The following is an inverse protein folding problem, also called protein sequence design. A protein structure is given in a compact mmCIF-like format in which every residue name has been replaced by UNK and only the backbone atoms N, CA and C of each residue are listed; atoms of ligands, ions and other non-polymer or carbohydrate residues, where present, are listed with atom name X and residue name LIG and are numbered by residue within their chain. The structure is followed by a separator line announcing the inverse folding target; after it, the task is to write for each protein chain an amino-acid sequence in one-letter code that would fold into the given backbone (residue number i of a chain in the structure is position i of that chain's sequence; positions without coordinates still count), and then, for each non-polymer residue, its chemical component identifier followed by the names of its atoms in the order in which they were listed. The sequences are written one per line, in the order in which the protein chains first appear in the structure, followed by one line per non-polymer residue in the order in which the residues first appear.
data_IF_480232816168
#
_entry.id   IF_480232816168
#
_cell.length_a   1.000
_cell.length_b   1.000
_cell.length_c   1.000
_cell.angle_alpha   90.00
_cell.angle_beta   90.00
_cell.angle_gamma   90.00
#
_symmetry.space_group_name_H-M   'P 1'
#
loop_
_entity.id
_entity.type
_entity.pdbx_description
1 polymer ?
#
# COMPACT_ATOMS: atom_id res chain seq x y z
N UNK A 1 -5.67 -20.38 15.02
CA UNK A 1 -6.46 -21.31 15.77
C UNK A 1 -7.41 -20.63 14.13
N UNK A 2 -7.01 -21.17 13.16
CA UNK A 2 -7.88 -21.32 11.75
C UNK A 2 -9.42 -21.83 12.09
N UNK A 3 -10.28 -21.38 12.15
CA UNK A 3 -11.85 -21.63 12.07
C UNK A 3 -12.02 -21.56 10.25
N UNK A 4 -12.26 -23.02 9.71
CA UNK A 4 -12.44 -22.44 8.24
C UNK A 4 -14.32 -22.27 7.83
N UNK A 5 -15.21 -22.49 8.80
CA UNK A 5 -16.44 -22.11 8.95
C UNK A 5 -16.70 -21.16 9.31
N UNK A 6 -15.65 -20.30 10.11
CA UNK A 6 -15.86 -19.02 10.56
C UNK A 6 -15.01 -17.86 9.33
N UNK A 7 -14.53 -18.00 8.72
CA UNK A 7 -14.72 -17.29 7.71
C UNK A 7 -15.00 -16.67 6.50
N UNK A 8 -16.10 -18.01 6.12
CA UNK A 8 -16.57 -18.08 4.57
C UNK A 8 -17.90 -16.50 4.48
N UNK A 9 -17.57 -16.24 3.36
CA UNK A 9 -18.32 -14.94 3.02
C UNK A 9 -20.16 -15.55 2.81
N UNK A 10 -19.53 -16.33 1.79
CA UNK A 10 -20.86 -16.94 0.78
C UNK A 10 -21.94 -17.49 1.92
N UNK A 11 -21.64 -17.59 2.98
CA UNK A 11 -22.51 -18.24 3.98
C UNK A 11 -23.50 -16.86 4.37
N UNK A 12 -23.13 -15.97 4.48
CA UNK A 12 -23.45 -14.23 4.45
C UNK A 12 -24.46 -14.08 3.46
N UNK A 13 -23.95 -14.45 2.40
CA UNK A 13 -24.69 -14.00 0.99
C UNK A 13 -25.75 -14.97 0.28
N UNK A 14 -26.59 -14.21 -0.10
CA UNK A 14 -27.29 -14.79 -0.94
C UNK A 14 -28.04 -14.04 -1.91
N UNK A 15 -28.75 -14.62 -3.34
CA UNK A 15 -28.86 -13.92 -4.79
C UNK A 15 -30.24 -12.69 -3.84
N UNK A 16 -30.69 -13.19 -3.09
CA UNK A 16 -31.61 -11.83 -2.48
C UNK A 16 -30.93 -12.13 -0.75
N UNK A 17 -30.48 -11.33 -0.31
CA UNK A 17 -29.70 -11.53 1.05
C UNK A 17 -30.82 -10.18 1.77
N UNK A 18 -31.46 -11.11 3.09
CA UNK A 18 -32.15 -9.97 4.24
C UNK A 18 -30.84 -9.94 5.25
N UNK A 19 -30.82 -8.43 5.56
CA UNK A 19 -29.65 -7.82 6.48
C UNK A 19 -30.44 -7.71 7.73
N UNK A 20 -29.93 -8.38 8.79
CA UNK A 20 -30.68 -8.32 9.77
C UNK A 20 -29.34 -7.40 11.11
N UNK A 21 -29.46 -6.03 11.26
CA UNK A 21 -28.47 -4.92 11.52
C UNK A 21 -29.17 -5.04 13.00
N UNK A 22 -28.27 -5.20 14.10
CA UNK A 22 -28.61 -5.05 15.32
C UNK A 22 -27.79 -3.79 15.89
N UNK A 23 -28.21 -2.64 16.09
CA UNK A 23 -27.54 -1.24 16.10
C UNK A 23 -27.23 -0.63 17.40
N UNK A 24 -26.10 -0.11 17.89
CA UNK A 24 -26.05 0.22 19.56
C UNK A 24 -26.76 1.46 20.16
N UNK A 25 -27.00 1.75 18.86
CA UNK A 25 -27.39 3.33 18.84
C UNK A 25 -29.04 3.57 18.77
N UNK A 26 -29.90 4.91 18.73
CA UNK A 26 -31.21 4.99 18.44
C UNK A 26 -30.75 6.00 16.94
N UNK A 27 -29.29 6.63 17.28
CA UNK A 27 -28.40 7.65 16.61
C UNK A 27 -28.36 6.71 15.23
N UNK A 28 -27.15 5.52 15.37
CA UNK A 28 -27.20 4.50 14.31
C UNK A 28 -28.23 3.93 13.49
N UNK A 29 -29.52 3.68 14.01
CA UNK A 29 -30.83 3.45 13.86
C UNK A 29 -30.99 4.23 12.25
N UNK A 30 -30.75 5.35 12.84
CA UNK A 30 -31.48 6.58 12.51
C UNK A 30 -30.82 6.77 11.09
N UNK A 31 -29.32 6.52 11.24
CA UNK A 31 -28.23 6.83 10.27
C UNK A 31 -28.59 5.65 9.36
N UNK A 32 -28.61 4.70 9.71
CA UNK A 32 -28.94 3.47 8.83
C UNK A 32 -30.37 3.37 7.88
N UNK A 33 -31.39 3.57 8.44
CA UNK A 33 -33.16 3.95 7.88
C UNK A 33 -32.69 4.92 6.81
N UNK A 34 -31.75 6.31 7.05
CA UNK A 34 -31.85 7.50 6.24
C UNK A 34 -30.82 6.87 5.08
N UNK A 35 -29.74 6.08 5.17
CA UNK A 35 -29.20 5.55 4.41
C UNK A 35 -29.70 4.58 3.14
N UNK A 36 -30.75 3.94 3.81
CA UNK A 36 -32.01 3.22 2.95
C UNK A 36 -32.60 3.61 2.18
N UNK A 37 -33.24 4.41 3.04
CA UNK A 37 -34.09 5.46 2.16
C UNK A 37 -33.56 6.49 1.14
N UNK A 38 -32.39 6.83 1.24
CA UNK A 38 -31.72 7.46 0.15
C UNK A 38 -30.99 6.78 -0.90
N UNK A 39 -30.70 5.22 -0.36
CA UNK A 39 -30.25 4.49 -1.43
C UNK A 39 -31.34 3.42 -1.96
N UNK A 40 -32.84 3.27 -1.69
CA UNK A 40 -33.69 2.72 -2.30
C UNK A 40 -33.69 1.48 -1.70
N UNK A 41 -33.02 1.18 -0.56
CA UNK A 41 -33.28 0.10 0.10
C UNK A 41 -34.13 -0.56 1.40
N UNK A 42 -34.69 -1.77 0.42
CA UNK A 42 -36.13 -1.56 1.01
C UNK A 42 -36.01 -2.21 2.93
N UNK A 43 -36.11 -1.22 3.37
CA UNK A 43 -35.81 -1.28 5.07
C UNK A 43 -37.39 -1.65 6.30
N UNK A 44 -36.80 -1.97 6.93
CA UNK A 44 -38.16 -2.46 7.70
C UNK A 44 -37.48 -2.11 9.40
N UNK A 45 -37.72 -1.45 10.12
CA UNK A 45 -37.34 -1.51 11.64
C UNK A 45 -38.18 -2.40 12.57
N UNK A 46 -37.83 -3.41 12.57
CA UNK A 46 -38.09 -4.94 13.37
C UNK A 46 -38.25 -4.34 15.02
N UNK A 47 -37.32 -3.43 15.62
CA UNK A 47 -37.07 -3.29 17.07
C UNK A 47 -36.28 -1.81 16.95
N UNK A 48 -36.49 -1.25 18.37
CA UNK A 48 -35.81 0.17 18.63
C UNK A 48 -34.04 0.07 18.51
N UNK A 49 -33.86 -1.18 18.72
CA UNK A 49 -32.38 -1.74 17.81
C UNK A 49 -32.00 -2.38 16.77
N UNK A 50 -32.92 -2.98 15.79
CA UNK A 50 -32.97 -3.62 14.84
C UNK A 50 -33.37 -3.66 13.50
N UNK A 51 -32.74 -3.18 12.60
CA UNK A 51 -33.60 -2.94 11.23
C UNK A 51 -33.16 -4.25 10.19
N UNK A 52 -34.31 -4.72 9.37
CA UNK A 52 -33.67 -5.75 8.63
C UNK A 52 -34.15 -4.65 7.02
N UNK A 53 -33.15 -5.29 6.26
CA UNK A 53 -32.68 -4.20 4.82
C UNK A 53 -32.39 -6.04 4.21
N UNK A 54 -33.36 -5.67 3.00
CA UNK A 54 -33.21 -6.52 1.57
C UNK A 54 -32.38 -5.80 0.87
N UNK A 55 -31.51 -6.98 0.35
CA UNK A 55 -30.69 -6.16 -0.71
C UNK A 55 -29.91 -7.37 -1.69
N UNK A 56 -30.43 -6.99 -3.23
CA UNK A 56 -30.05 -7.98 -3.94
C UNK A 56 -27.96 -8.31 -4.43
N UNK A 57 -27.73 -9.33 -4.50
CA UNK A 57 -26.42 -9.70 -4.68
C UNK A 57 -26.09 -8.77 -5.28
N UNK A 58 -26.14 -8.29 -6.47
CA UNK A 58 -25.57 -7.24 -7.10
C UNK A 58 -25.31 -5.66 -6.32
N UNK A 59 -26.17 -5.50 -5.46
CA UNK A 59 -26.14 -4.24 -4.93
C UNK A 59 -25.34 -4.48 -3.44
N UNK A 60 -25.28 -5.47 -2.88
CA UNK A 60 -24.41 -5.77 -1.40
C UNK A 60 -22.91 -5.22 -0.99
N UNK A 61 -22.03 -5.00 -2.12
CA UNK A 61 -20.85 -4.44 -1.74
C UNK A 61 -21.12 -2.68 -1.39
N UNK A 62 -21.81 -2.52 -2.30
CA UNK A 62 -22.38 -1.22 -2.16
C UNK A 62 -23.45 -0.55 -1.09
N UNK A 63 -24.18 -1.55 -1.13
CA UNK A 63 -24.85 -1.47 0.35
C UNK A 63 -23.71 -1.39 1.64
N UNK A 64 -23.03 -2.68 1.84
CA UNK A 64 -22.29 -2.60 2.97
C UNK A 64 -21.55 -1.04 3.11
N UNK A 65 -20.62 -1.21 2.35
CA UNK A 65 -19.97 0.09 2.12
C UNK A 65 -20.59 1.50 2.59
N UNK A 66 -21.57 1.53 1.69
CA UNK A 66 -22.36 2.95 1.80
C UNK A 66 -22.74 2.96 3.59
N UNK A 67 -23.49 2.21 3.78
CA UNK A 67 -24.20 2.03 5.00
C UNK A 67 -22.87 2.47 6.24
N UNK A 68 -22.22 1.65 6.32
CA UNK A 68 -21.11 1.81 7.63
C UNK A 68 -20.72 2.73 6.87
N UNK A 69 -19.95 3.04 5.89
CA UNK A 69 -19.44 4.78 5.64
C UNK A 69 -20.22 5.75 6.17
N UNK A 70 -21.05 5.60 7.11
CA UNK A 70 -21.99 6.65 7.55
C UNK A 70 -21.93 6.78 8.96
N UNK A 71 -21.01 5.27 9.65
CA UNK A 71 -20.33 5.17 10.67
C UNK A 71 -19.61 5.45 11.68
N UNK A 72 -19.11 5.93 12.65
CA UNK A 72 -18.24 5.63 13.12
C UNK A 72 -17.44 4.52 13.61
N UNK A 73 -15.80 4.51 14.16
CA UNK A 73 -15.63 3.38 13.97
C UNK A 73 -15.83 2.28 15.58
N UNK A 74 -16.24 3.09 16.59
CA UNK A 74 -16.90 2.76 17.96
C UNK A 74 -18.24 2.01 17.20
N UNK A 75 -18.92 3.02 16.71
CA UNK A 75 -20.34 2.31 15.98
C UNK A 75 -20.29 0.65 15.38
N UNK A 76 -19.39 0.68 14.59
CA UNK A 76 -18.96 -0.23 13.38
C UNK A 76 -18.68 -1.58 14.16
N UNK A 77 -17.66 -1.32 15.26
CA UNK A 77 -17.70 -2.40 16.37
C UNK A 77 -18.58 -3.22 16.96
N UNK A 78 -19.14 -1.76 17.62
CA UNK A 78 -20.64 -2.40 18.26
C UNK A 78 -21.61 -2.63 17.66
N UNK A 79 -22.08 -2.45 16.49
CA UNK A 79 -22.88 -2.81 15.89
C UNK A 79 -22.80 -4.73 15.13
N UNK A 80 -24.01 -5.43 14.93
CA UNK A 80 -24.06 -6.72 14.79
C UNK A 80 -24.52 -7.10 13.96
N UNK A 81 -24.65 -8.46 13.01
CA UNK A 81 -24.84 -8.19 11.64
C UNK A 81 -25.02 -9.71 11.50
N UNK A 82 -26.73 -10.41 11.28
CA UNK A 82 -26.74 -11.68 10.58
C UNK A 82 -27.56 -11.69 9.24
N UNK A 83 -27.63 -12.62 8.46
CA UNK A 83 -28.50 -12.04 7.15
C UNK A 83 -29.11 -13.94 7.13
N UNK A 84 -29.54 -13.99 6.48
CA UNK A 84 -30.47 -14.95 6.21
C UNK A 84 -31.50 -14.73 4.47
N UNK A 85 -31.78 -16.45 3.67
CA UNK A 85 -32.51 -15.94 2.62
C UNK A 85 -33.76 -15.68 2.82
N UNK A 86 -33.85 -14.62 3.15
CA UNK A 86 -35.43 -14.56 3.81
C UNK A 86 -36.23 -15.24 5.03
N UNK A 87 -37.08 -14.64 5.35
CA UNK A 87 -37.77 -14.96 6.71
C UNK A 87 -36.82 -14.61 7.95
N UNK A 88 -37.45 -15.18 9.30
CA UNK A 88 -37.15 -14.66 10.30
C UNK A 88 -35.23 -15.89 10.64
N UNK A 89 -34.60 -14.98 11.29
CA UNK A 89 -33.40 -15.32 11.79
C UNK A 89 -33.41 -17.03 12.63
N UNK A 90 -32.88 -17.86 12.01
CA UNK A 90 -33.04 -19.04 13.14
C UNK A 90 -32.14 -19.45 14.23
N UNK A 91 -32.15 -20.10 15.15
CA UNK A 91 -31.24 -20.40 16.14
C UNK A 91 -29.58 -20.37 15.52
N UNK A 92 -29.33 -20.62 14.47
CA UNK A 92 -28.13 -21.14 13.28
C UNK A 92 -27.80 -19.71 12.90
N UNK A 93 -28.59 -18.62 12.40
CA UNK A 93 -27.76 -17.88 11.92
C UNK A 93 -27.91 -16.19 13.35
N UNK A 94 -28.42 -16.60 14.51
CA UNK A 94 -27.92 -15.90 15.69
C UNK A 94 -26.73 -16.53 16.23
N UNK A 95 -26.43 -17.91 16.01
CA UNK A 95 -24.95 -17.67 16.35
C UNK A 95 -23.84 -17.87 15.08
N UNK A 96 -24.17 -17.26 14.20
CA UNK A 96 -23.31 -16.26 12.95
C UNK A 96 -23.18 -15.22 13.10
N UNK A 97 -23.75 -14.42 14.42
CA UNK A 97 -23.72 -12.73 14.59
C UNK A 97 -22.49 -12.14 14.38
N UNK A 98 -21.71 -11.56 14.03
CA UNK A 98 -21.01 -11.00 13.55
C UNK A 98 -20.20 -9.47 13.94
N UNK A 99 -19.52 -8.87 14.40
CA UNK A 99 -19.13 -6.97 14.18
C UNK A 99 -19.80 -6.72 12.61
N UNK A 100 -20.05 -5.96 12.40
CA UNK A 100 -20.45 -5.07 11.30
C UNK A 100 -19.21 -4.59 10.77
N UNK A 101 -17.97 -4.08 11.44
CA UNK A 101 -16.67 -4.75 10.86
C UNK A 101 -15.80 -5.16 10.64
N UNK A 102 -16.23 -6.85 11.31
CA UNK A 102 -15.55 -7.49 11.09
C UNK A 102 -16.41 -8.35 9.28
N UNK A 103 -17.78 -8.03 8.97
CA UNK A 103 -18.39 -8.63 7.92
C UNK A 103 -17.66 -7.58 6.71
N UNK A 104 -17.25 -5.99 6.77
CA UNK A 104 -16.89 -5.38 6.00
C UNK A 104 -15.36 -5.62 5.84
N UNK A 105 -14.80 -6.03 6.64
CA UNK A 105 -13.10 -6.03 6.15
C UNK A 105 -13.04 -7.87 5.54
N UNK A 106 -14.36 -8.68 5.69
CA UNK A 106 -14.28 -10.01 4.98
C UNK A 106 -14.24 -9.53 3.04
N UNK A 107 -15.16 -8.73 2.94
CA UNK A 107 -15.95 -8.39 1.49
C UNK A 107 -14.65 -7.04 1.39
N UNK A 108 -14.01 -6.64 2.08
CA UNK A 108 -12.76 -6.05 1.40
C UNK A 108 -11.83 -6.67 1.50
N UNK A 109 -11.84 -7.58 1.82
CA UNK A 109 -10.63 -8.92 1.66
C UNK A 109 -10.54 -9.21 0.46
N UNK A 110 -12.09 -10.06 -0.03
CA UNK A 110 -12.03 -11.02 -1.00
C UNK A 110 -11.64 -10.40 -2.24
N UNK A 111 -11.75 -8.83 -2.86
CA UNK A 111 -11.60 -8.27 -3.88
C UNK A 111 -9.92 -8.14 -3.93
N UNK A 112 -9.04 -8.15 -2.82
CA UNK A 112 -7.81 -8.18 -2.83
C UNK A 112 -7.48 -9.57 -3.25
N UNK A 113 -7.43 -10.70 -2.11
CA UNK A 113 -7.16 -12.04 -2.72
C UNK A 113 -7.39 -12.06 -4.49
N UNK A 114 -8.68 -11.84 -4.80
CA UNK A 114 -8.68 -12.02 -6.11
C UNK A 114 -8.15 -11.53 -7.13
N UNK A 115 -7.65 -9.96 -6.87
CA UNK A 115 -6.99 -9.36 -7.30
C UNK A 115 -5.34 -10.44 -7.59
N UNK A 116 -4.75 -10.28 -6.48
CA UNK A 116 -4.02 -11.19 -6.27
C UNK A 116 -4.24 -12.49 -7.26
N UNK A 117 -4.64 -13.31 -7.30
CA UNK A 117 -5.12 -14.92 -7.51
C UNK A 117 -5.50 -14.31 -9.54
N UNK A 118 -6.07 -13.35 -9.66
CA UNK A 118 -6.15 -12.90 -11.11
C UNK A 118 -4.92 -12.20 -11.80
N UNK A 119 -3.72 -12.14 -11.16
CA UNK A 119 -2.83 -11.30 -11.30
C UNK A 119 -3.36 -9.80 -11.86
N UNK A 120 -4.27 -9.05 -11.17
CA UNK A 120 -4.93 -8.00 -11.68
C UNK A 120 -3.96 -6.75 -10.96
N UNK A 121 -2.97 -6.75 -10.83
CA UNK A 121 -2.03 -5.48 -10.63
C UNK A 121 -1.13 -5.38 -11.69
N UNK A 122 -0.83 -4.07 -11.21
CA UNK A 122 0.93 -3.49 -12.14
C UNK A 122 1.53 -2.80 -11.78
N UNK A 123 2.99 -2.28 -11.74
CA UNK A 123 3.31 -1.56 -11.19
C UNK A 123 3.88 -0.39 -12.20
N UNK A 124 3.58 1.25 -11.83
CA UNK A 124 3.80 2.25 -12.07
C UNK A 124 5.80 2.60 -11.52
N UNK A 125 6.22 3.40 -12.62
CA UNK A 125 7.58 3.72 -12.77
C UNK A 125 6.79 5.35 -12.25
N UNK A 126 7.60 5.84 -11.37
CA UNK A 126 8.35 7.36 -11.09
C UNK A 126 9.63 7.79 -11.20
N UNK A 127 10.37 8.44 -12.18
CA UNK A 127 11.34 8.89 -12.45
C UNK A 127 12.03 9.40 -11.07
N UNK A 128 13.08 9.30 -11.28
CA UNK A 128 14.30 10.12 -10.24
C UNK A 128 15.28 10.44 -10.73
N UNK A 129 15.43 12.02 -10.66
CA UNK A 129 16.36 12.31 -11.95
C UNK A 129 17.67 12.90 -11.73
N UNK A 130 18.82 12.80 -12.12
CA UNK A 130 19.76 13.56 -11.64
C UNK A 130 19.77 14.84 -12.82
N UNK A 131 20.98 15.86 -12.12
CA UNK A 131 21.05 16.97 -12.83
C UNK A 131 22.01 17.81 -13.04
N UNK A 132 22.78 17.75 -14.41
CA UNK A 132 24.19 17.98 -14.17
C UNK A 132 24.72 19.35 -14.04
N UNK A 133 25.54 20.03 -13.86
CA UNK A 133 26.24 20.92 -14.01
C UNK A 133 25.61 22.33 -15.24
N UNK A 134 25.75 21.39 -16.37
CA UNK A 134 24.86 22.31 -17.35
C UNK A 134 23.32 22.38 -17.23
N UNK A 135 22.54 22.01 -16.54
CA UNK A 135 20.96 21.83 -16.39
C UNK A 135 20.53 20.93 -17.08
N UNK A 136 21.37 19.64 -17.57
CA UNK A 136 21.22 18.34 -18.46
C UNK A 136 20.01 17.63 -17.04
N UNK A 137 19.12 17.22 -17.68
CA UNK A 137 18.17 16.35 -16.58
C UNK A 137 18.18 14.37 -17.15
N UNK A 138 18.47 13.92 -16.87
CA UNK A 138 18.79 12.63 -16.81
C UNK A 138 18.01 11.62 -16.19
N UNK A 139 17.11 10.66 -16.58
CA UNK A 139 16.59 9.34 -15.53
C UNK A 139 17.96 9.05 -14.67
N UNK A 140 18.14 8.73 -13.52
CA UNK A 140 19.23 8.02 -12.21
C UNK A 140 18.53 6.98 -12.31
N UNK A 141 17.23 6.56 -11.79
CA UNK A 141 16.92 5.41 -11.14
C UNK A 141 14.74 6.09 -11.30
N UNK A 142 14.30 5.03 -10.50
CA UNK A 142 12.90 4.71 -10.80
C UNK A 142 11.99 4.03 -9.60
N UNK A 143 11.25 4.80 -9.16
CA UNK A 143 10.53 4.18 -7.70
C UNK A 143 9.60 3.19 -8.79
N UNK A 144 9.57 1.90 -8.24
CA UNK A 144 8.37 1.16 -8.07
C UNK A 144 7.17 1.23 -7.23
N UNK A 145 6.22 2.32 -8.05
CA UNK A 145 4.92 2.38 -7.24
C UNK A 145 3.62 1.21 -7.73
N UNK A 146 2.93 0.26 -7.03
CA UNK A 146 2.24 -0.54 -6.74
C UNK A 146 0.73 -0.33 -6.88
N UNK A 147 0.23 -1.22 -7.86
CA UNK A 147 -1.10 -0.49 -8.42
C UNK A 147 -2.08 -1.75 -8.65
N UNK A 148 -3.23 -1.79 -7.90
CA UNK A 148 -3.77 -2.92 -7.30
C UNK A 148 -5.47 -2.64 -8.12
N UNK A 149 -5.91 -3.15 -8.75
CA UNK A 149 -7.30 -2.89 -9.24
C UNK A 149 -8.67 -3.72 -8.44
N UNK A 150 -9.51 -3.25 -8.19
CA UNK A 150 -10.87 -3.57 -7.90
C UNK A 150 -11.60 -4.72 -8.99
N UNK A 151 -12.68 -5.29 -8.17
CA UNK A 151 -13.74 -6.14 -9.58
C UNK A 151 -13.94 -5.43 -10.74
N UNK A 152 -14.07 -4.09 -10.45
CA UNK A 152 -14.79 -3.11 -11.50
C UNK A 152 -13.42 -2.29 -12.05
N UNK A 153 -12.02 -3.39 -12.42
CA UNK A 153 -11.14 -2.65 -12.78
C UNK A 153 -10.54 -1.19 -12.56
N UNK A 154 -11.05 -0.58 -11.65
CA UNK A 154 -10.33 0.87 -10.84
C UNK A 154 -9.26 0.66 -10.04
N UNK A 155 -8.65 1.13 -10.13
CA UNK A 155 -7.18 1.57 -9.55
C UNK A 155 -7.15 1.81 -8.16
N UNK A 156 -6.73 1.17 -7.21
CA UNK A 156 -7.29 1.27 -5.61
C UNK A 156 -6.09 2.33 -5.62
N UNK A 157 -5.71 3.22 -4.27
CA UNK A 157 -4.72 3.42 -3.52
C UNK A 157 -3.77 2.45 -2.88
N UNK A 158 -2.93 2.15 -3.41
CA UNK A 158 -1.98 1.34 -2.20
C UNK A 158 -1.92 0.76 -0.95
N UNK A 159 -2.12 2.32 -0.08
CA UNK A 159 -2.24 2.11 1.15
C UNK A 159 -3.46 1.75 1.82
N UNK A 160 -4.70 1.84 0.72
CA UNK A 160 -5.89 1.05 1.12
C UNK A 160 -5.50 -0.40 1.30
N UNK A 161 -5.19 -0.86 -0.06
CA UNK A 161 -5.15 -2.43 -0.18
C UNK A 161 -4.02 -3.17 0.86
N UNK A 162 -3.21 -2.32 1.46
CA UNK A 162 -2.07 -2.62 2.96
C UNK A 162 -2.70 -2.55 3.99
N UNK A 163 -3.70 -1.51 4.20
CA UNK A 163 -4.26 -1.36 5.28
C UNK A 163 -5.14 -2.83 5.17
N UNK A 164 -6.29 -2.80 4.35
CA UNK A 164 -6.84 -3.90 4.62
C UNK A 164 -6.19 -5.61 4.52
N UNK A 165 -4.83 -5.34 4.02
CA UNK A 165 -4.51 -6.86 4.27
C UNK A 165 -3.57 -6.82 5.07
N UNK A 166 -3.22 -6.04 6.16
CA UNK A 166 -3.29 -6.03 7.26
C UNK A 166 -4.05 -6.29 8.42
N UNK A 167 -5.34 -5.80 8.22
CA UNK A 167 -6.54 -6.24 8.83
C UNK A 167 -6.74 -7.49 8.76
N UNK A 168 -6.45 -8.58 7.73
CA UNK A 168 -6.54 -9.78 7.42
C UNK A 168 -5.35 -10.90 7.37
N UNK A 169 -4.66 -10.74 7.75
CA UNK A 169 -3.27 -11.56 7.35
C UNK A 169 -2.33 -11.91 5.99
N UNK A 170 -2.84 -10.25 5.42
CA UNK A 170 -2.68 -10.90 3.87
C UNK A 170 -1.24 -9.92 4.04
N UNK A 171 -0.74 -9.16 4.94
CA UNK A 171 0.15 -8.18 4.34
C UNK A 171 1.56 -8.77 3.80
N UNK A 172 2.02 -9.76 4.73
CA UNK A 172 3.23 -10.17 3.58
C UNK A 172 2.80 -10.91 2.56
N UNK A 173 2.17 -11.81 2.04
CA UNK A 173 1.35 -11.59 0.94
C UNK A 173 1.61 -10.54 -0.19
N UNK A 174 0.88 -9.38 0.25
CA UNK A 174 0.99 -8.63 -0.85
C UNK A 174 1.95 -7.71 -0.99
N UNK A 175 2.49 -7.66 0.03
CA UNK A 175 4.50 -6.47 -0.35
C UNK A 175 5.01 -7.60 -0.69
N UNK A 176 5.14 -9.18 -0.70
CA UNK A 176 6.01 -10.17 -1.80
C UNK A 176 5.51 -10.00 -2.77
N UNK A 177 4.29 -9.93 -3.11
CA UNK A 177 3.30 -9.51 -4.91
C UNK A 177 3.79 -8.40 -5.06
N UNK A 178 3.95 -7.18 -4.18
CA UNK A 178 4.18 -5.87 -5.05
C UNK A 178 5.68 -5.32 -5.31
N UNK A 179 6.53 -6.20 -4.63
CA UNK A 179 8.07 -6.49 -5.06
C UNK A 179 8.46 -7.04 -6.21
N UNK A 180 7.78 -8.59 -5.89
CA UNK A 180 7.72 -9.00 -7.35
C UNK A 180 7.24 -8.41 -8.54
N UNK A 181 6.23 -7.96 -8.55
CA UNK A 181 5.49 -6.92 -9.26
C UNK A 181 6.31 -5.94 -9.95
N UNK A 182 6.71 -5.05 -9.14
CA UNK A 182 7.65 -4.15 -9.31
C UNK A 182 9.39 -4.53 -10.46
N UNK A 183 10.13 -5.87 -9.67
CA UNK A 183 10.91 -6.41 -10.56
C UNK A 183 10.77 -7.19 -11.76
N UNK A 184 9.54 -7.66 -11.95
CA UNK A 184 9.40 -8.25 -13.09
C UNK A 184 8.56 -6.89 -14.05
N UNK A 185 7.84 -5.74 -13.96
CA UNK A 185 7.78 -4.81 -14.74
C UNK A 185 8.80 -4.11 -14.78
N UNK A 186 9.97 -3.90 -14.06
CA UNK A 186 11.09 -3.45 -14.23
C UNK A 186 11.81 -3.83 -15.50
N UNK A 187 11.87 -5.29 -15.49
CA UNK A 187 12.27 -6.34 -16.48
C UNK A 187 11.78 -5.87 -18.16
N UNK A 188 10.39 -6.23 -17.88
CA UNK A 188 9.59 -5.62 -18.95
C UNK A 188 9.37 -4.41 -19.75
N UNK A 189 9.29 -2.89 -19.17
CA UNK A 189 9.52 -1.99 -19.63
C UNK A 189 11.33 -1.30 -20.10
N UNK A 190 11.95 -2.50 -19.61
CA UNK A 190 13.88 -2.20 -20.45
C UNK A 190 14.23 -0.77 -20.09
N UNK A 191 13.82 -0.10 -18.87
CA UNK A 191 14.43 0.90 -18.38
C UNK A 191 15.80 0.49 -17.89
N UNK A 192 16.59 1.94 -17.86
CA UNK A 192 17.84 2.16 -17.32
C UNK A 192 17.90 2.53 -16.51
N UNK A 193 18.79 2.09 -15.53
CA UNK A 193 19.25 2.34 -14.43
C UNK A 193 18.67 1.85 -12.85
N UNK A 194 18.44 2.26 -11.73
CA UNK A 194 17.86 2.38 -10.78
C UNK A 194 16.52 1.35 -10.29
N UNK A 195 16.19 0.98 -10.01
CA UNK A 195 14.79 0.36 -9.62
C UNK A 195 14.90 0.56 -7.84
N UNK A 196 14.23 1.08 -7.38
CA UNK A 196 13.76 1.59 -5.93
C UNK A 196 12.48 0.77 -5.67
N UNK A 197 12.72 0.21 -4.87
CA UNK A 197 11.23 -0.30 -4.06
C UNK A 197 11.05 -0.58 -2.43
N UNK A 198 9.80 -0.33 -2.62
CA UNK A 198 8.97 -0.52 -1.28
C UNK A 198 9.54 -1.54 -0.42
N UNK A 199 9.82 -1.40 0.65
CA UNK A 199 9.85 -2.62 1.31
C UNK A 199 8.97 -2.24 2.75
N UNK A 200 8.03 -3.32 3.38
CA UNK A 200 7.59 -3.29 4.87
C UNK A 200 8.01 -3.92 5.74
N UNK A 201 9.04 -3.94 6.51
CA UNK A 201 9.68 -4.76 7.90
C UNK A 201 8.19 -5.08 8.98
N UNK A 202 7.44 -4.79 9.05
CA UNK A 202 6.16 -5.52 9.54
C UNK A 202 5.25 -6.39 9.37
N UNK A 203 5.84 -6.73 7.32
CA UNK A 203 5.64 -7.62 6.91
C UNK A 203 6.02 -9.01 7.28
N UNK A 204 6.91 -9.08 7.73
CA UNK A 204 7.97 -10.14 7.84
C UNK A 204 7.65 -11.21 8.78
N UNK A 205 7.23 -11.98 8.65
CA UNK A 205 7.45 -13.34 9.30
C UNK A 205 8.72 -14.21 9.22
N UNK A 206 9.34 -14.42 8.43
CA UNK A 206 10.57 -14.79 8.46
C UNK A 206 11.52 -13.73 7.58
N UNK A 207 12.15 -13.47 8.09
CA UNK A 207 13.36 -12.45 7.81
C UNK A 207 14.13 -12.88 6.49
N UNK A 208 14.93 -14.48 6.68
CA UNK A 208 15.25 -15.42 6.24
C UNK A 208 14.62 -15.30 4.51
N UNK A 209 13.52 -16.12 5.27
CA UNK A 209 12.64 -16.45 3.59
C UNK A 209 12.55 -15.20 2.49
N UNK A 210 11.51 -14.11 3.36
CA UNK A 210 11.24 -12.97 2.53
C UNK A 210 11.92 -12.32 1.60
N UNK A 211 13.52 -12.06 2.16
CA UNK A 211 14.87 -11.73 1.72
C UNK A 211 15.38 -12.37 0.32
N UNK A 212 15.69 -13.87 0.77
CA UNK A 212 15.58 -14.67 -0.32
C UNK A 212 14.89 -14.66 -1.73
N UNK A 213 13.53 -14.59 -1.38
CA UNK A 213 12.52 -14.20 -2.51
C UNK A 213 12.63 -13.44 -3.34
N UNK A 214 12.99 -12.37 -3.35
CA UNK A 214 12.69 -10.82 -4.02
C UNK A 214 14.38 -11.18 -4.97
N UNK A 215 15.41 -11.52 -3.79
CA UNK A 215 16.93 -11.53 -4.56
C UNK A 215 16.91 -12.88 -5.30
N UNK A 216 16.29 -13.77 -5.34
CA UNK A 216 16.08 -15.04 -6.12
C UNK A 216 15.36 -13.85 -7.77
N UNK A 217 14.52 -13.15 -7.18
CA UNK A 217 13.52 -12.55 -8.81
C UNK A 217 14.45 -12.00 -9.15
N UNK A 218 15.16 -11.05 -8.54
CA UNK A 218 15.71 -10.33 -9.30
C UNK A 218 17.37 -10.85 -9.64
N UNK A 219 17.98 -11.80 -8.79
CA UNK A 219 18.91 -12.84 -10.26
C UNK A 219 18.03 -13.58 -10.85
N UNK A 220 17.21 -14.14 -10.73
CA UNK A 220 16.20 -14.78 -11.77
C UNK A 220 16.30 -14.11 -13.46
N UNK A 221 16.01 -12.59 -13.42
CA UNK A 221 15.64 -11.90 -14.13
C UNK A 221 16.91 -11.62 -14.79
N UNK A 222 17.90 -11.56 -14.22
CA UNK A 222 19.62 -10.75 -14.51
C UNK A 222 19.22 -9.34 -14.23
N UNK A 223 18.62 -9.09 -13.01
CA UNK A 223 18.92 -7.91 -12.86
C UNK A 223 19.97 -7.57 -11.91
N UNK A 224 20.70 -6.87 -12.04
CA UNK A 224 22.20 -6.64 -11.41
C UNK A 224 21.89 -6.33 -9.88
N UNK A 225 22.34 -6.80 -8.62
CA UNK A 225 21.89 -6.55 -7.37
C UNK A 225 21.89 -4.72 -7.30
N UNK A 226 23.15 -4.06 -7.42
CA UNK A 226 23.53 -2.85 -7.20
C UNK A 226 22.40 -1.83 -7.58
N UNK A 227 21.79 -2.18 -8.82
CA UNK A 227 20.70 -1.66 -9.35
C UNK A 227 19.53 -1.62 -8.71
N UNK A 228 19.39 -2.45 -7.53
CA UNK A 228 18.03 -2.71 -6.85
C UNK A 228 18.26 -1.92 -5.59
N UNK A 229 17.32 -0.69 -4.92
CA UNK A 229 17.54 -0.07 -3.74
C UNK A 229 16.30 -0.32 -3.18
N UNK A 230 16.20 -1.02 -1.71
CA UNK A 230 15.04 -0.93 -0.91
C UNK A 230 14.89 0.33 -0.08
N UNK A 231 13.84 0.27 0.02
CA UNK A 231 13.32 1.97 0.24
C UNK A 231 12.82 1.22 1.96
N UNK A 232 13.35 1.98 3.00
CA UNK A 232 12.53 1.41 4.40
C UNK A 232 12.04 2.60 5.06
N UNK A 233 10.63 3.12 5.63
CA UNK A 233 10.34 4.39 6.08
C UNK A 233 10.44 4.33 7.69
N UNK A 234 10.31 5.59 8.00
CA UNK A 234 10.39 5.75 9.17
C UNK A 234 9.45 5.43 10.43
N UNK A 235 8.20 5.06 9.37
CA UNK A 235 6.87 4.23 10.75
C UNK A 235 7.65 2.93 11.26
N UNK A 236 8.47 2.03 10.05
CA UNK A 236 8.79 1.27 10.66
C UNK A 236 9.89 0.52 12.19
N UNK A 237 9.76 1.49 12.58
CA UNK A 237 10.56 1.51 13.97
C UNK A 237 10.04 1.13 15.14
N UNK A 238 8.90 0.74 14.87
CA UNK A 238 7.75 -0.67 15.34
C UNK A 238 8.51 -2.35 15.95
N UNK A 239 9.67 -2.36 14.57
CA UNK A 239 10.17 -3.52 14.57
C UNK A 239 11.56 -3.67 15.45
N UNK A 240 11.79 -5.29 15.73
CA UNK A 240 13.38 -4.71 16.77
C UNK A 240 14.56 -5.12 16.14
N UNK A 241 15.24 -3.87 16.55
CA UNK A 241 16.03 -3.26 15.74
C UNK A 241 16.98 -4.44 15.42
N UNK A 242 17.34 -5.41 16.13
CA UNK A 242 18.35 -6.48 15.65
C UNK A 242 17.40 -6.89 14.19
N UNK A 243 16.47 -6.83 13.93
CA UNK A 243 15.40 -7.97 13.72
C UNK A 243 16.31 -7.39 11.79
N UNK A 244 16.05 -5.43 12.00
CA UNK A 244 16.07 -4.38 11.03
C UNK A 244 17.28 -4.48 10.63
N UNK A 245 18.67 -4.44 11.70
CA UNK A 245 20.10 -4.62 11.21
C UNK A 245 20.15 -6.19 10.52
N UNK A 246 19.85 -7.19 10.70
CA UNK A 246 19.48 -8.44 10.07
C UNK A 246 19.60 -8.63 8.55
N UNK A 247 18.20 -7.70 8.20
CA UNK A 247 17.76 -7.48 6.99
C UNK A 247 18.60 -6.72 5.93
N UNK A 248 19.18 -5.23 6.79
CA UNK A 248 19.42 -4.62 6.05
C UNK A 248 21.24 -4.88 5.95
N UNK A 249 21.55 -5.96 6.62
CA UNK A 249 22.98 -6.73 6.52
C UNK A 249 22.62 -7.58 5.14
N UNK A 250 21.65 -8.42 5.18
CA UNK A 250 21.63 -9.13 4.23
C UNK A 250 21.15 -8.82 3.35
N UNK A 251 20.90 -7.63 2.57
CA UNK A 251 20.65 -6.51 1.54
C UNK A 251 21.89 -6.15 0.95
N UNK A 252 22.76 -5.71 1.57
CA UNK A 252 23.82 -5.53 1.57
C UNK A 252 24.54 -6.16 1.03
N UNK A 253 25.20 -7.58 1.86
CA UNK A 253 25.55 -8.59 1.47
C UNK A 253 25.36 -9.13 -0.16
N UNK A 254 24.29 -9.06 -0.23
CA UNK A 254 23.65 -9.32 -1.68
C UNK A 254 24.20 -8.02 -2.64
N UNK A 255 24.57 -7.37 -2.34
CA UNK A 255 25.41 -6.27 -3.22
C UNK A 255 24.03 -4.83 -3.71
N UNK A 256 22.75 -5.08 -2.67
CA UNK A 256 21.89 -4.01 -2.88
C UNK A 256 21.91 -2.73 -1.87
N UNK A 257 21.14 -1.84 -2.84
CA UNK A 257 21.03 -0.51 -1.59
C UNK A 257 20.13 -0.11 -0.77
N UNK A 258 20.55 0.58 0.20
CA UNK A 258 19.49 0.63 1.04
C UNK A 258 18.57 2.47 1.14
N UNK A 259 17.75 2.69 1.06
CA UNK A 259 17.21 4.12 1.19
C UNK A 259 16.47 4.37 2.44
N UNK A 260 16.25 5.13 3.30
CA UNK A 260 15.61 5.70 4.22
C UNK A 260 14.60 6.68 3.87
N UNK A 261 13.21 6.38 3.81
CA UNK A 261 12.35 7.18 3.16
C UNK A 261 11.19 7.80 4.13
N UNK A 262 10.62 8.74 3.88
CA UNK A 262 10.13 9.85 4.50
C UNK A 262 10.99 10.82 5.11
N UNK A 263 11.91 11.10 5.05
CA UNK A 263 13.13 11.89 6.53
C UNK A 263 11.95 13.74 6.44
N UNK A 264 11.67 13.62 7.62
CA UNK A 264 11.16 14.71 8.10
C UNK A 264 9.29 14.78 8.52
N UNK A 265 9.03 13.59 8.30
CA UNK A 265 7.18 13.22 8.31
C UNK A 265 7.40 13.18 10.24
N UNK A 266 8.30 12.81 11.03
CA UNK A 266 8.50 12.36 12.16
C UNK A 266 9.22 12.89 13.09
N UNK A 267 9.95 12.25 14.09
CA UNK A 267 11.01 12.48 15.41
C UNK A 267 11.81 11.98 15.51
N UNK A 268 11.66 10.11 14.31
CA UNK A 268 12.81 9.34 14.30
C UNK A 268 13.68 9.21 13.31
N UNK A 269 13.76 10.40 12.28
CA UNK A 269 14.21 10.24 10.67
C UNK A 269 15.98 10.22 11.06
N UNK A 270 16.45 11.22 11.76
CA UNK A 270 17.76 11.54 12.14
C UNK A 270 18.23 10.10 13.22
N UNK A 271 17.36 9.40 13.89
CA UNK A 271 18.17 8.44 14.62
C UNK A 271 18.24 7.55 13.75
N UNK A 272 17.15 6.86 12.90
CA UNK A 272 17.50 5.84 11.87
C UNK A 272 18.80 6.23 10.43
N UNK A 273 18.69 7.75 10.28
CA UNK A 273 20.23 7.39 9.53
C UNK A 273 21.31 6.97 10.08
N UNK A 274 21.67 7.56 11.84
CA UNK A 274 22.84 7.27 12.14
C UNK A 274 22.66 5.35 12.81
N UNK A 275 21.71 5.11 12.80
CA UNK A 275 21.74 3.66 13.08
C UNK A 275 21.86 2.87 11.93
N UNK A 276 20.73 3.18 10.72
CA UNK A 276 21.18 2.30 9.76
C UNK A 276 21.93 2.44 8.18
N UNK A 277 22.58 3.88 8.28
CA UNK A 277 23.43 4.50 8.02
C UNK A 277 23.13 3.95 6.05
N UNK A 278 21.96 4.32 5.38
CA UNK A 278 21.75 4.10 4.48
C UNK A 278 22.54 4.61 3.38
N UNK A 279 22.75 4.20 2.14
CA UNK A 279 22.98 4.94 0.23
C UNK A 279 22.44 5.92 0.27
N UNK A 280 20.65 5.79 0.47
CA UNK A 280 20.21 7.42 -0.10
C UNK A 280 19.33 7.55 1.36
N UNK A 281 18.65 8.75 1.20
CA UNK A 281 17.75 9.49 2.17
C UNK A 281 17.07 10.03 1.14
N UNK A 282 15.70 9.87 1.48
CA UNK A 282 14.62 10.78 0.55
C UNK A 282 13.55 11.58 1.78
N UNK A 283 13.99 13.11 1.03
CA UNK A 283 13.53 14.16 1.94
C UNK A 283 11.94 13.90 1.67
N UNK A 284 11.13 13.86 2.70
CA UNK A 284 9.46 14.04 2.21
C UNK A 284 8.91 15.41 1.52
N UNK A 285 7.92 14.76 1.12
CA UNK A 285 6.79 15.91 0.30
C UNK A 285 6.60 17.64 1.11
N UNK A 286 6.09 16.70 2.75
CA UNK A 286 6.22 18.03 3.71
C UNK A 286 7.10 19.32 3.37
N UNK A 287 8.50 19.06 3.66
CA UNK A 287 9.25 19.57 3.66
C UNK A 287 9.58 19.87 2.94
N UNK A 288 9.40 19.29 1.47
CA UNK A 288 10.05 20.16 0.11
C UNK A 288 8.38 21.02 -0.29
N UNK A 289 7.10 20.88 -0.13
CA UNK A 289 6.30 21.59 -0.55
C UNK A 289 6.44 23.13 0.32
N UNK A 290 5.97 24.24 -0.58
CA UNK A 290 6.33 25.46 -0.60
C UNK A 290 7.73 25.97 0.00
N UNK A 291 8.88 25.10 -0.11
CA UNK A 291 10.33 25.68 0.81
C UNK A 291 10.73 26.83 0.52
N UNK A 292 10.28 27.29 -1.02
CA UNK A 292 10.54 28.54 -1.55
C UNK A 292 9.92 29.81 -0.20
N UNK A 293 8.72 29.61 -0.28
CA UNK A 293 8.23 30.36 0.42
C UNK A 293 7.90 30.71 2.44
N UNK A 294 9.00 29.54 3.06
CA UNK A 294 9.62 28.98 4.27
C UNK A 294 10.62 29.09 4.78
N UNK A 295 11.13 30.15 4.93
CA UNK A 295 12.43 30.17 5.61
C UNK A 295 12.93 29.44 6.74
N UNK A 296 12.26 28.60 7.37
CA UNK A 296 12.10 27.94 8.41
C UNK A 296 12.48 26.22 8.09
N UNK A 297 11.50 26.29 7.06
CA UNK A 297 11.64 24.57 6.19
C UNK A 297 12.93 24.47 5.33
N UNK A 298 13.44 25.84 4.73
CA UNK A 298 14.95 26.11 4.06
C UNK A 298 15.99 25.65 5.33
N UNK A 299 15.84 26.16 6.62
CA UNK A 299 16.77 25.58 7.55
C UNK A 299 16.91 24.33 7.57
N UNK A 300 15.72 23.67 7.75
CA UNK A 300 15.79 22.38 8.31
C UNK A 300 15.94 21.70 7.20
N UNK A 301 15.29 21.66 5.82
CA UNK A 301 15.82 20.84 4.55
C UNK A 301 17.71 20.94 4.52
N UNK A 302 18.26 22.02 4.38
CA UNK A 302 19.41 22.48 4.09
C UNK A 302 20.47 21.71 4.91
N UNK A 303 20.33 21.74 6.88
CA UNK A 303 20.91 21.04 7.15
C UNK A 303 20.39 19.49 7.13
N UNK A 304 19.07 18.77 7.02
CA UNK A 304 18.80 17.76 6.72
C UNK A 304 19.73 16.77 5.31
N UNK A 305 19.82 17.50 3.98
CA UNK A 305 21.05 17.70 3.45
C UNK A 305 22.43 17.08 3.04
N UNK A 306 22.71 18.41 4.60
CA UNK A 306 24.33 18.30 4.94
C UNK A 306 24.49 17.02 5.63
N UNK A 307 23.52 16.72 6.98
CA UNK A 307 23.96 15.64 8.17
C UNK A 307 23.75 14.23 6.88
N UNK A 308 22.52 13.98 6.09
CA UNK A 308 22.33 12.58 5.27
C UNK A 308 24.03 12.46 4.11
N UNK A 309 24.57 13.85 3.91
CA UNK A 309 26.12 13.96 3.39
C UNK A 309 27.41 13.48 4.26
N UNK A 310 27.28 14.32 5.40
CA UNK A 310 28.42 13.79 5.73
C UNK A 310 28.23 12.17 7.08
N UNK A 311 27.40 11.59 7.12
CA UNK A 311 27.01 10.16 7.35
C UNK A 311 27.36 9.36 5.66
N UNK A 312 27.53 9.84 4.42
CA UNK A 312 28.04 9.50 3.74
C UNK A 312 26.82 8.78 2.57
N UNK A 313 25.55 9.29 2.94
CA UNK A 313 24.35 9.15 2.14
C UNK A 313 23.95 10.08 1.25
N UNK A 314 23.60 9.55 -0.31
CA UNK A 314 22.66 10.67 -0.96
C UNK A 314 21.43 11.25 -0.75
N UNK A 315 21.11 12.37 -0.88
CA UNK A 315 19.93 13.03 -0.99
C UNK A 315 18.66 12.71 -2.25
N UNK A 316 17.81 12.26 -2.05
CA UNK A 316 16.76 12.38 -3.51
C UNK A 316 15.53 13.25 -2.39
N UNK A 317 15.64 14.42 -3.00
CA UNK A 317 14.11 15.12 -2.73
C UNK A 317 12.62 14.75 -3.85
N UNK A 318 11.97 14.68 -2.55
CA UNK A 318 10.47 14.21 -3.50
C UNK A 318 9.47 14.99 -3.18
N UNK A 319 8.69 15.24 -3.81
CA UNK A 319 7.10 15.66 -4.18
C UNK A 319 7.49 17.30 -4.97
N UNK A 320 8.16 17.35 -5.92
CA UNK A 320 8.92 18.62 -6.45
C UNK A 320 7.58 19.24 -7.79
N UNK A 321 7.08 20.32 -7.52
CA UNK A 321 5.70 20.93 -8.19
C UNK A 321 6.18 21.72 -8.64
N UNK A 322 7.11 22.54 -8.17
CA UNK A 322 7.97 23.88 -8.62
C UNK A 322 8.95 24.27 -8.96
N UNK A 323 9.25 25.43 -9.93
CA UNK A 323 11.01 25.30 -10.09
C UNK A 323 11.53 26.03 -9.14
N UNK A 324 11.03 26.89 -8.45
CA UNK A 324 11.21 27.25 -7.67
C UNK A 324 11.82 26.51 -6.32
N UNK A 325 10.93 25.70 -5.76
CA UNK A 325 11.68 24.28 -4.95
C UNK A 325 12.43 23.69 -5.42
N UNK A 326 12.61 23.22 -7.10
CA UNK A 326 13.43 22.49 -7.67
C UNK A 326 14.98 23.38 -7.38
N UNK A 327 14.92 24.80 -7.37
CA UNK A 327 15.74 25.47 -7.56
C UNK A 327 16.88 25.70 -5.93
N UNK A 328 15.89 25.53 -5.24
CA UNK A 328 16.19 25.70 -3.57
C UNK A 328 16.74 24.60 -3.27
N UNK A 329 16.60 23.39 -3.68
CA UNK A 329 16.73 21.91 -3.38
C UNK A 329 17.98 21.98 -4.57
N UNK A 330 18.60 22.22 -5.57
CA UNK A 330 20.06 22.40 -6.61
C UNK A 330 21.17 23.14 -5.55
N UNK A 331 20.52 24.68 -5.16
CA UNK A 331 21.54 25.57 -3.78
C UNK A 331 21.94 24.63 -2.84
N UNK A 332 20.78 23.79 -2.35
CA UNK A 332 20.98 22.92 -0.98
C UNK A 332 21.79 21.85 -1.56
N UNK A 333 22.31 22.00 -2.89
CA UNK A 333 23.06 20.46 -3.32
C UNK A 333 22.24 19.19 -2.86
N UNK A 334 21.01 18.75 -2.85
CA UNK A 334 20.48 17.01 -3.26
C UNK A 334 20.53 17.18 -4.46
N UNK A 335 21.10 15.54 -4.53
CA UNK A 335 21.85 14.68 -5.17
C UNK A 335 21.16 14.53 -6.14
N UNK A 336 19.88 14.00 -6.13
CA UNK A 336 18.56 13.40 -7.16
C UNK A 336 17.14 14.25 -6.71
N UNK A 337 16.20 13.84 -7.53
CA UNK A 337 15.10 14.57 -7.75
C UNK A 337 13.88 13.87 -8.58
N UNK A 338 12.79 14.10 -7.53
CA UNK A 338 11.20 13.20 -7.96
C UNK A 338 9.81 14.04 -7.79
N UNK A 339 9.35 14.31 -8.63
CA UNK A 339 8.10 15.45 -8.25
C UNK A 339 7.77 15.29 -9.29
N UNK A 340 6.24 15.65 -9.29
CA UNK A 340 5.45 15.64 -10.33
C UNK A 340 5.41 16.85 -11.61
N UNK A 341 6.45 18.09 -11.51
CA UNK A 341 7.23 18.54 -12.50
C UNK A 341 8.21 18.02 -13.10
N UNK A 342 8.72 17.20 -12.49
CA UNK A 342 9.45 16.34 -13.46
C UNK A 342 9.13 14.93 -14.11
N UNK A 343 8.45 14.62 -13.59
CA UNK A 343 8.09 12.83 -13.85
C UNK A 343 6.59 12.66 -13.11
N UNK A 344 5.39 12.17 -13.66
CA UNK A 344 4.32 11.20 -12.59
C UNK A 344 4.72 9.88 -13.01
N UNK A 345 3.91 9.20 -11.90
CA UNK A 345 4.39 7.93 -11.87
C UNK A 345 3.49 7.03 -13.06
N UNK A 346 3.87 6.13 -13.74
CA UNK A 346 3.32 5.41 -15.29
C UNK A 346 3.61 3.99 -15.28
N UNK A 347 2.40 3.60 -15.91
CA UNK A 347 2.72 2.52 -16.22
C UNK A 347 3.70 2.57 -17.37
N UNK A 348 4.59 1.84 -17.75
CA UNK A 348 5.60 1.61 -18.95
C UNK A 348 5.43 0.60 -19.31
N UNK A 349 5.09 1.01 -21.29
CA UNK A 349 4.86 0.62 -22.47
C UNK A 349 6.19 -0.57 -22.81
N UNK A 350 5.60 -2.02 -22.46
CA UNK A 350 6.74 -3.01 -22.87
C UNK A 350 7.11 -3.42 -24.02
N UNK A 351 8.85 -3.17 -24.52
CA UNK A 351 8.46 -3.54 -25.76
C UNK A 351 9.05 -5.01 -26.70
N UNK A 352 9.02 -5.91 -25.15
CA UNK A 352 9.01 -7.27 -25.49
C UNK A 352 8.19 -7.76 -26.42
N UNK A 353 8.58 -8.87 -26.86
CA UNK A 353 7.58 -9.82 -27.50
C UNK A 353 6.72 -10.38 -26.42
N UNK A 354 5.17 -10.83 -26.79
CA UNK A 354 4.74 -11.65 -25.80
C UNK A 354 5.61 -13.30 -24.95
N UNK A 355 6.22 -13.96 -25.47
CA UNK A 355 7.08 -15.12 -25.65
C UNK A 355 7.66 -14.63 -24.17
N UNK A 356 8.80 -13.13 -24.18
CA UNK A 356 9.31 -12.96 -23.37
C UNK A 356 8.77 -12.30 -21.77
N UNK A 357 7.89 -11.88 -22.40
CA UNK A 357 6.65 -11.20 -21.38
C UNK A 357 5.93 -12.72 -20.31
N UNK A 358 5.74 -13.43 -20.91
CA UNK A 358 5.46 -14.69 -20.54
C UNK A 358 6.68 -15.44 -19.68
N UNK A 359 7.57 -15.66 -20.39
CA UNK A 359 8.69 -16.46 -19.92
C UNK A 359 9.24 -15.62 -18.68
N UNK A 360 8.99 -14.34 -18.51
CA UNK A 360 9.33 -13.58 -17.06
C UNK A 360 8.34 -13.56 -16.21
N UNK A 361 6.90 -13.91 -16.48
CA UNK A 361 5.97 -14.34 -15.57
C UNK A 361 6.18 -15.61 -14.79
N UNK A 362 6.20 -16.74 -15.81
CA UNK A 362 6.81 -18.00 -15.55
C UNK A 362 7.86 -18.25 -14.47
N UNK A 363 8.76 -17.00 -14.72
CA UNK A 363 10.19 -17.02 -13.90
C UNK A 363 10.37 -16.93 -12.54
N UNK A 364 9.40 -15.87 -12.14
CA UNK A 364 8.72 -15.08 -11.13
C UNK A 364 7.19 -16.49 -10.17
N UNK A 365 6.80 -16.70 -11.12
CA UNK A 365 5.75 -17.73 -10.57
C UNK A 365 6.26 -18.98 -10.13
N UNK A 366 7.63 -19.48 -10.72
CA UNK A 366 8.28 -20.58 -10.24
C UNK A 366 9.05 -20.06 -8.50
N UNK A 367 9.37 -18.91 -8.36
CA UNK A 367 10.37 -18.93 -7.13
C UNK A 367 9.16 -18.76 -6.24
N UNK A 368 9.49 -20.23 -5.16
CA UNK A 368 9.08 -20.56 -4.04
C UNK A 368 9.21 -19.45 -2.97
#
# INVERSE_FOLDING_TARGET
MFCADCERIDNYLFPQTTFWLFLPTFESVNKAILFCGNGNYPALQVDSHCIRVEVEASQVNRFLLGLFGEFEPNELNASKITTTDGGEPSLSDIGRLVPASVLINRLNSEWVINAIENDNYETHFQPIFAINQQGETTPFAYEGLFRIRDEFNNIVPPAHAFKLAEGSDLLFSLDLIARRSAVGHFKKSALKGKLFINFNPSSIYDPSYCLRATAAAINALGIQPQDVVFEITETTSATDESVMRGILNFYRNAGFGVALDDIGSGFSGLNMLHKYRPDYVKIDMDLVRGLHDDPYKQTIVKHLVQIAHDNGSKVIAEGIESQQELAILQQFKADYYQGFLLGKPMLQQSELSDEEKIRIDNTLKGIN
#
